data_IF_909894156718
#
_entry.id   IF_909894156718
#
_cell.length_a   1.000
_cell.length_b   1.000
_cell.length_c   1.000
_cell.angle_alpha   90.00
_cell.angle_beta   90.00
_cell.angle_gamma   90.00
#
_symmetry.space_group_name_H-M   'P 1'
#
loop_
_entity.id
_entity.type
_entity.pdbx_description
1 polymer ?
#
# COMPACT_ATOMS: atom_id res chain seq x y z
N UNK A 1 17.17 -7.90 5.36
CA UNK A 1 15.27 -8.35 5.27
C UNK A 1 15.00 -8.85 6.50
N UNK A 2 13.87 -8.50 7.46
CA UNK A 2 13.34 -9.76 8.22
C UNK A 2 11.37 -9.51 8.09
N UNK A 3 11.36 -9.77 8.04
CA UNK A 3 9.50 -10.63 7.62
C UNK A 3 8.89 -10.86 9.18
N UNK A 4 7.34 -10.08 9.15
CA UNK A 4 7.04 -10.09 10.72
C UNK A 4 5.42 -10.49 10.10
N UNK A 5 4.42 -10.58 11.11
CA UNK A 5 2.86 -10.33 10.73
C UNK A 5 2.80 -9.66 12.00
N UNK A 6 1.61 -8.53 11.66
CA UNK A 6 0.55 -8.01 12.68
C UNK A 6 -0.72 -8.76 12.32
N UNK A 7 -1.46 -8.46 13.35
CA UNK A 7 -2.83 -8.70 13.33
C UNK A 7 -4.15 -7.22 12.35
N UNK A 8 -4.51 -7.65 11.44
CA UNK A 8 -4.89 -6.12 10.90
C UNK A 8 -6.25 -5.74 11.66
N UNK A 9 -6.52 -4.18 11.78
CA UNK A 9 -7.63 -3.68 11.95
C UNK A 9 -8.55 -4.23 11.57
N UNK A 10 -9.12 -4.17 10.14
CA UNK A 10 -10.01 -4.92 9.29
C UNK A 10 -10.22 -6.47 9.67
N UNK A 11 -9.19 -7.07 10.57
CA UNK A 11 -9.08 -8.51 10.60
C UNK A 11 -7.89 -9.43 9.58
N UNK A 12 -7.80 -10.11 9.78
CA UNK A 12 -6.30 -11.13 9.28
C UNK A 12 -5.47 -10.71 9.80
N UNK A 13 -3.94 -11.03 8.92
CA UNK A 13 -2.94 -11.27 9.60
C UNK A 13 -2.32 -9.88 8.14
N UNK A 14 -1.87 -9.04 8.62
CA UNK A 14 -0.63 -8.17 7.59
C UNK A 14 0.63 -8.59 7.64
N UNK A 15 0.68 -8.86 6.43
CA UNK A 15 2.60 -8.87 6.16
C UNK A 15 3.25 -8.13 5.94
N UNK A 16 3.87 -8.15 7.10
CA UNK A 16 5.20 -7.02 6.92
C UNK A 16 6.28 -7.54 6.61
N UNK A 17 7.56 -6.44 6.57
CA UNK A 17 8.67 -6.79 6.46
C UNK A 17 9.89 -5.10 7.10
N UNK A 18 10.74 -5.75 7.42
CA UNK A 18 12.02 -4.48 7.89
C UNK A 18 13.22 -4.94 7.54
N UNK A 19 14.04 -3.95 6.68
CA UNK A 19 15.02 -3.65 6.40
C UNK A 19 15.73 -3.03 6.98
N UNK A 20 17.18 -3.55 7.84
CA UNK A 20 18.13 -2.79 8.63
C UNK A 20 19.65 -2.67 7.74
N UNK A 21 19.68 -1.22 8.30
CA UNK A 21 21.00 -1.11 7.56
C UNK A 21 22.16 -1.63 8.65
N UNK A 22 23.70 -1.91 7.73
CA UNK A 22 24.57 -2.72 8.69
C UNK A 22 25.08 -0.99 9.77
N UNK A 23 24.83 0.01 9.31
CA UNK A 23 25.45 1.36 9.81
C UNK A 23 23.91 1.63 10.69
N UNK A 24 24.90 2.34 11.70
CA UNK A 24 23.92 3.35 12.65
C UNK A 24 22.54 4.03 12.00
N UNK A 25 21.67 3.94 11.90
CA UNK A 25 20.31 4.44 11.79
C UNK A 25 20.30 5.79 11.89
N UNK A 26 19.74 6.54 11.05
CA UNK A 26 19.81 8.10 11.10
C UNK A 26 17.98 8.31 10.72
N UNK A 27 17.48 7.54 10.55
CA UNK A 27 15.55 7.69 10.50
C UNK A 27 14.78 6.36 9.77
N UNK A 28 13.80 5.92 10.38
CA UNK A 28 13.07 5.36 9.75
C UNK A 28 12.42 5.35 8.30
N UNK A 29 11.95 5.17 7.28
CA UNK A 29 11.30 5.27 5.88
C UNK A 29 10.18 3.95 6.01
N UNK A 30 8.61 4.32 6.24
CA UNK A 30 7.71 3.63 6.09
C UNK A 30 7.23 3.90 4.31
N UNK A 31 7.21 2.37 3.69
CA UNK A 31 7.05 2.81 2.05
C UNK A 31 5.64 2.01 2.59
N UNK A 32 4.24 2.80 1.60
CA UNK A 32 3.19 2.38 1.55
C UNK A 32 2.92 2.50 -0.45
N UNK A 33 2.57 1.14 -0.44
CA UNK A 33 2.75 0.88 -1.71
C UNK A 33 1.36 0.93 -2.42
N UNK A 34 1.02 0.58 -3.77
CA UNK A 34 0.15 1.41 -4.65
C UNK A 34 -0.70 -0.10 -4.80
N UNK A 35 -2.20 -0.17 -5.58
CA UNK A 35 -2.81 -0.97 -5.99
C UNK A 35 -2.22 -1.77 -6.83
N UNK A 36 -2.18 -3.16 -6.36
CA UNK A 36 -1.69 -4.58 -7.61
C UNK A 36 -0.72 -4.63 -7.38
N UNK A 37 0.23 -4.18 -6.23
CA UNK A 37 1.60 -4.47 -6.05
C UNK A 37 1.80 -5.01 -4.72
N UNK A 38 3.05 -5.28 -4.35
CA UNK A 38 3.24 -5.80 -3.05
C UNK A 38 4.78 -5.13 -2.50
N UNK A 39 5.08 -5.69 -1.03
CA UNK A 39 6.52 -4.82 -0.61
C UNK A 39 7.81 -5.55 -1.39
N UNK A 40 7.52 -6.77 -1.59
CA UNK A 40 8.89 -7.19 -2.10
C UNK A 40 9.44 -6.79 -3.93
N UNK A 41 8.38 -5.71 -4.19
CA UNK A 41 8.76 -4.61 -5.55
C UNK A 41 9.76 -3.23 -4.92
N UNK A 42 9.73 -3.44 -3.05
CA UNK A 42 10.84 -2.14 -2.99
C UNK A 42 11.76 -2.81 -2.52
N UNK A 43 12.27 -3.98 -2.55
CA UNK A 43 13.09 -4.36 -2.38
C UNK A 43 14.83 -4.15 -2.01
N UNK A 44 14.82 -3.60 -3.41
CA UNK A 44 15.94 -2.96 -4.53
C UNK A 44 16.15 -1.32 -3.74
N UNK A 45 14.80 -0.69 -3.65
CA UNK A 45 14.77 0.52 -2.67
C UNK A 45 14.95 0.82 -1.58
N UNK A 46 14.18 -0.04 -1.07
CA UNK A 46 14.75 -0.38 0.62
C UNK A 46 16.06 -0.68 0.48
N UNK A 47 16.87 -1.35 -0.23
CA UNK A 47 18.49 -1.38 0.46
C UNK A 47 18.96 -0.55 -0.01
N UNK A 48 18.90 0.03 -1.30
CA UNK A 48 19.53 1.53 -1.50
C UNK A 48 19.52 2.95 -0.38
N UNK A 49 17.89 2.62 0.62
CA UNK A 49 18.04 3.53 1.46
C UNK A 49 18.85 2.61 3.17
N UNK A 50 18.68 1.65 2.81
CA UNK A 50 19.71 1.26 4.20
C UNK A 50 21.44 1.05 3.97
N UNK A 51 21.57 0.89 2.40
CA UNK A 51 23.11 1.73 2.28
C UNK A 51 23.33 3.11 2.77
N UNK A 52 22.18 4.12 2.62
CA UNK A 52 22.62 5.78 3.05
C UNK A 52 22.00 5.82 4.55
N UNK A 53 21.90 4.20 5.39
CA UNK A 53 21.54 4.65 6.93
C UNK A 53 19.88 4.79 7.26
N UNK A 54 19.15 4.59 6.46
CA UNK A 54 17.70 4.58 6.82
C UNK A 54 17.30 2.89 7.16
N UNK A 55 16.45 2.79 7.78
CA UNK A 55 15.73 1.80 8.52
C UNK A 55 14.35 1.63 7.49
N UNK A 56 14.02 0.93 6.97
CA UNK A 56 13.05 0.90 5.82
C UNK A 56 12.03 -0.53 6.78
N UNK A 57 10.70 0.14 6.65
CA UNK A 57 9.40 -0.64 7.05
C UNK A 57 8.35 -0.53 6.16
N UNK A 58 7.89 -1.64 5.52
CA UNK A 58 6.43 -1.94 4.81
C UNK A 58 5.89 -3.14 5.11
N UNK A 59 4.69 -2.99 4.93
CA UNK A 59 3.62 -3.85 4.95
C UNK A 59 3.05 -4.41 3.43
N UNK A 60 2.26 -5.47 3.65
CA UNK A 60 1.66 -5.85 1.83
C UNK A 60 -0.01 -5.20 2.91
N UNK A 61 -0.74 -4.38 1.76
CA UNK A 61 -1.63 -4.32 2.36
C UNK A 61 -2.86 -4.95 2.56
N UNK A 62 -4.28 -5.63 3.19
CA UNK A 62 -5.20 -6.79 3.20
C UNK A 62 -5.46 -6.89 1.63
N UNK A 63 -5.30 -8.29 0.80
CA UNK A 63 -5.40 -8.54 -0.29
C UNK A 63 -4.32 -8.26 -1.02
N UNK A 64 -3.03 -7.67 -0.84
CA UNK A 64 -2.40 -8.03 -1.29
C UNK A 64 -0.99 -8.53 -1.16
N UNK A 65 -0.30 -9.06 -1.49
CA UNK A 65 1.35 -9.95 -1.79
C UNK A 65 0.83 -10.96 -0.29
N UNK A 66 1.59 -11.32 0.95
CA UNK A 66 1.31 -11.93 1.76
C UNK A 66 0.09 -11.76 2.56
N UNK A 67 -0.51 -10.97 2.35
CA UNK A 67 -1.44 -10.33 3.05
C UNK A 67 -2.96 -11.05 2.45
N UNK A 68 -2.84 -12.11 1.40
CA UNK A 68 -4.03 -12.77 0.76
C UNK A 68 -4.66 -13.74 1.52
N UNK A 69 -5.82 -13.23 1.84
CA UNK A 69 -6.17 -14.23 2.50
C UNK A 69 -7.49 -15.03 1.44
N UNK A 70 -7.32 -16.75 1.88
CA UNK A 70 -8.44 -17.08 1.09
C UNK A 70 -7.98 -17.55 -0.36
N UNK A 71 -7.45 -16.67 -1.27
CA UNK A 71 -7.19 -16.17 -2.67
C UNK A 71 -7.98 -14.81 -3.06
N UNK A 72 -8.78 -14.00 -2.14
CA UNK A 72 -9.11 -12.76 -2.66
C UNK A 72 -8.40 -11.65 -2.69
N UNK A 73 -8.12 -11.37 -4.02
CA UNK A 73 -6.63 -10.73 -3.88
C UNK A 73 -8.04 -8.69 -4.05
N UNK A 74 -7.21 -7.85 -3.41
CA UNK A 74 -7.32 -6.63 -3.71
C UNK A 74 -8.66 -6.09 -2.95
N UNK A 75 -9.00 -6.92 -1.64
CA UNK A 75 -9.96 -6.65 -1.08
C UNK A 75 -9.18 -6.42 0.36
N UNK A 76 -9.92 -5.02 0.92
CA UNK A 76 -9.56 -4.46 1.64
C UNK A 76 -10.76 -4.77 3.25
N UNK A 77 -10.14 -6.01 3.69
CA UNK A 77 -11.01 -6.57 5.09
C UNK A 77 -11.17 -4.95 5.89
N UNK A 78 -12.32 -4.06 6.39
CA UNK A 78 -12.38 -3.76 7.45
C UNK A 78 -12.81 -1.78 6.66
N UNK A 79 -12.65 -2.12 5.13
CA UNK A 79 -12.49 -0.80 4.05
C UNK A 79 -11.71 -0.19 4.08
N UNK A 80 -11.24 1.08 3.81
CA UNK A 80 -10.28 2.38 3.38
C UNK A 80 -9.74 3.05 5.04
N UNK A 81 -10.11 2.79 6.06
CA UNK A 81 -9.68 3.35 7.09
C UNK A 81 -9.15 2.44 7.70
N UNK A 82 -9.60 1.19 7.29
CA UNK A 82 -8.78 0.01 8.42
C UNK A 82 -7.09 0.13 7.84
N UNK A 83 -7.35 0.43 6.31
CA UNK A 83 -5.98 -0.06 5.99
C UNK A 83 -5.03 1.52 6.06
N UNK A 84 -6.05 2.40 6.48
CA UNK A 84 -4.93 3.59 7.40
C UNK A 84 -4.64 3.12 8.91
N UNK A 85 -4.73 2.28 9.52
CA UNK A 85 -5.14 2.04 11.04
C UNK A 85 -3.95 0.69 11.12
N UNK A 86 -4.02 0.48 9.84
CA UNK A 86 -3.02 -0.99 9.64
C UNK A 86 -1.51 -0.06 9.28
N UNK A 87 -1.07 0.57 8.69
CA UNK A 87 -0.53 1.31 8.40
C UNK A 87 -0.48 2.48 9.51
N UNK A 88 -0.69 2.73 10.88
CA UNK A 88 -0.69 3.10 12.04
C UNK A 88 0.15 2.12 12.98
N UNK A 89 -0.70 1.18 12.76
CA UNK A 89 -0.12 -0.29 13.75
C UNK A 89 1.18 -0.42 13.21
N UNK A 90 1.66 -0.34 11.73
CA UNK A 90 2.95 -0.88 11.72
C UNK A 90 3.93 0.29 11.60
N UNK A 91 3.57 1.55 11.93
CA UNK A 91 4.05 2.67 12.56
C UNK A 91 4.72 2.40 13.74
N UNK A 92 3.46 2.28 14.51
CA UNK A 92 3.62 2.21 16.32
C UNK A 92 4.69 1.24 16.53
N UNK A 93 4.78 -0.22 15.86
CA UNK A 93 5.22 -1.39 15.83
C UNK A 93 6.71 -0.76 15.51
N UNK A 94 7.17 -0.28 14.75
CA UNK A 94 8.51 0.10 14.35
C UNK A 94 9.16 1.45 14.93
N UNK A 95 8.20 2.50 14.92
CA UNK A 95 8.93 3.53 16.28
C UNK A 95 8.90 2.96 17.60
N UNK A 96 8.44 2.31 17.95
CA UNK A 96 8.51 1.73 19.53
C UNK A 96 10.05 0.86 19.53
N UNK A 97 10.83 0.33 18.36
CA UNK A 97 12.12 -0.54 18.16
C UNK A 97 12.78 1.22 17.83
N UNK A 98 12.86 1.94 17.49
CA UNK A 98 13.40 3.01 17.21
C UNK A 98 13.28 4.25 17.68
N UNK A 99 12.50 4.70 19.07
CA UNK A 99 12.04 6.32 19.98
C UNK A 99 12.71 7.35 19.44
N UNK A 100 14.13 7.03 19.46
CA UNK A 100 14.90 8.37 19.03
C UNK A 100 15.17 8.81 17.70
N UNK A 101 14.65 7.89 16.66
CA UNK A 101 14.70 7.89 14.95
C UNK A 101 13.56 8.92 14.43
N UNK A 102 13.98 9.99 13.70
CA UNK A 102 12.99 10.59 12.86
C UNK A 102 12.29 9.38 12.28
N UNK A 103 11.12 9.34 11.47
CA UNK A 103 9.87 8.98 10.95
C UNK A 103 9.48 9.66 10.11
N UNK A 104 9.56 9.11 8.54
CA UNK A 104 9.31 9.12 6.98
C UNK A 104 8.61 8.49 6.48
N UNK A 105 7.73 8.99 6.04
CA UNK A 105 6.32 8.08 5.15
C UNK A 105 6.10 8.17 4.16
N UNK A 106 6.42 7.38 3.00
CA UNK A 106 6.52 7.48 1.52
C UNK A 106 5.02 6.55 1.07
N UNK A 107 4.12 7.23 0.37
CA UNK A 107 3.15 6.99 -0.35
C UNK A 107 3.09 6.78 -1.25
N UNK A 108 3.47 5.96 -2.52
CA UNK A 108 3.30 5.75 -4.00
C UNK A 108 1.92 5.34 -4.73
N UNK A 109 1.20 5.81 -5.76
CA UNK A 109 0.15 5.59 -6.09
C UNK A 109 -1.40 5.53 -5.49
N UNK A 110 -1.97 4.19 -4.95
CA UNK A 110 -2.73 4.23 -4.09
C UNK A 110 -2.62 4.52 -2.84
N UNK A 111 -1.50 3.92 -2.55
CA UNK A 111 -0.45 4.60 -1.24
C UNK A 111 -0.44 5.82 -0.64
N UNK A 112 -0.51 6.76 -1.75
CA UNK A 112 -0.30 8.36 -2.01
C UNK A 112 -1.56 8.42 -1.79
N UNK A 113 -2.73 8.11 -1.83
CA UNK A 113 -4.04 8.45 -1.19
C UNK A 113 -4.19 7.81 0.60
N UNK A 114 -3.39 6.59 0.82
CA UNK A 114 -3.47 6.44 2.20
C UNK A 114 -2.88 7.04 2.97
N UNK A 115 -1.31 7.55 2.62
CA UNK A 115 -1.51 8.49 3.37
C UNK A 115 -1.11 9.76 3.65
N UNK A 116 -2.33 10.77 2.48
CA UNK A 116 -2.83 11.23 2.26
C UNK A 116 -4.42 11.39 3.75
N UNK A 117 -4.89 10.96 3.80
CA UNK A 117 -5.64 10.20 4.62
C UNK A 117 -5.20 9.99 6.11
N UNK A 118 -3.40 9.32 6.02
CA UNK A 118 -2.65 8.89 7.55
C UNK A 118 -2.52 10.42 7.83
N UNK A 119 -2.20 11.03 7.18
CA UNK A 119 -1.58 12.61 7.95
C UNK A 119 -2.76 13.46 8.15
N UNK A 120 -4.09 13.49 7.73
CA UNK A 120 -5.34 14.11 8.01
C UNK A 120 -5.78 13.15 9.48
N UNK A 121 -5.25 12.41 10.04
CA UNK A 121 -6.57 11.34 10.97
C UNK A 121 -5.03 11.40 11.86
N UNK A 122 -4.01 11.14 11.50
CA UNK A 122 -2.78 11.31 12.77
C UNK A 122 -1.59 12.10 12.46
N UNK A 123 -1.83 13.63 12.57
CA UNK A 123 -1.11 15.33 11.86
C UNK A 123 0.70 14.97 12.73
N UNK A 124 0.82 14.29 14.15
CA UNK A 124 1.87 14.62 14.76
C UNK A 124 2.40 13.21 14.30
N UNK A 125 2.09 12.32 13.25
CA UNK A 125 2.78 10.99 13.85
C UNK A 125 4.10 11.18 13.03
N UNK A 126 4.55 11.84 12.00
CA UNK A 126 5.64 11.68 11.31
C UNK A 126 6.40 13.35 10.75
N UNK A 127 7.84 12.98 11.18
CA UNK A 127 8.38 13.99 10.64
C UNK A 127 8.46 14.83 9.10
N UNK A 128 8.13 13.59 7.92
CA UNK A 128 8.34 14.11 6.89
C UNK A 128 7.36 13.14 6.15
N UNK A 129 6.68 13.47 4.77
CA UNK A 129 6.10 12.59 3.91
C UNK A 129 6.51 12.97 2.85
N UNK A 130 6.33 11.62 1.77
CA UNK A 130 6.98 12.10 0.22
C UNK A 130 5.19 11.46 -0.17
N UNK A 131 5.08 12.19 -0.83
CA UNK A 131 3.73 11.84 -1.82
C UNK A 131 3.88 11.36 -2.93
N UNK A 132 3.91 10.44 -3.81
CA UNK A 132 4.57 9.95 -5.17
C UNK A 132 3.61 9.10 -5.70
N UNK A 133 3.25 9.84 -7.40
CA UNK A 133 2.46 9.41 -8.35
C UNK A 133 0.95 9.57 -8.13
N UNK A 134 0.18 10.29 -6.84
CA UNK A 134 -0.60 11.08 -6.44
C UNK A 134 -1.66 11.54 -7.90
N UNK A 135 -2.84 11.47 -7.40
CA UNK A 135 -3.64 12.43 -8.62
C UNK A 135 -4.87 13.29 -8.02
N UNK A 136 -5.45 13.47 -8.98
CA UNK A 136 -6.51 14.61 -8.33
C UNK A 136 -7.42 14.01 -9.47
N UNK A 137 -8.95 13.62 -9.27
CA UNK A 137 -10.09 13.25 -10.10
C UNK A 137 -11.23 13.99 -9.96
N UNK A 138 -11.85 14.34 -11.05
CA UNK A 138 -13.04 15.26 -10.64
C UNK A 138 -14.27 14.71 -10.33
N UNK A 139 -14.52 15.24 -9.08
CA UNK A 139 -15.76 14.56 -8.08
C UNK A 139 -16.97 13.96 -8.49
N UNK A 140 -17.49 14.74 -10.11
CA UNK A 140 -18.89 14.16 -10.75
C UNK A 140 -17.99 12.67 -11.66
N UNK A 141 -16.38 12.89 -11.83
CA UNK A 141 -16.42 11.57 -12.31
C UNK A 141 -16.32 10.43 -10.99
N UNK A 142 -15.80 10.50 -9.93
CA UNK A 142 -15.88 9.96 -8.81
C UNK A 142 -17.06 9.46 -7.72
N UNK A 143 -17.72 10.21 -8.49
CA UNK A 143 -19.36 10.10 -7.96
C UNK A 143 -20.47 8.97 -8.71
N UNK A 144 -19.59 9.36 -9.85
CA UNK A 144 -20.40 7.73 -11.21
C UNK A 144 -19.55 6.88 -10.92
N UNK A 145 -18.53 6.80 -10.79
CA UNK A 145 -16.93 5.32 -10.20
C UNK A 145 -17.79 5.14 -8.97
N UNK A 146 -18.36 5.65 -8.43
CA UNK A 146 -18.93 4.81 -6.95
C UNK A 146 -20.07 4.34 -7.12
N UNK A 147 -20.91 5.21 -7.84
CA UNK A 147 -22.31 4.41 -8.41
C UNK A 147 -21.75 2.98 -9.18
N UNK A 148 -21.42 3.16 -10.02
CA UNK A 148 -20.57 1.81 -11.06
C UNK A 148 -20.11 1.22 -9.90
N UNK A 149 -19.24 1.72 -9.15
CA UNK A 149 -18.76 0.44 -7.89
C UNK A 149 -19.68 -0.35 -7.33
N UNK A 150 -21.00 0.13 -6.97
CA UNK A 150 -21.75 0.05 -6.00
C UNK A 150 -22.70 -1.26 -6.69
N UNK A 151 -23.25 -0.50 -7.81
CA UNK A 151 -23.70 -1.30 -8.77
C UNK A 151 -23.38 -2.88 -9.28
N UNK A 152 -21.69 -3.09 -9.20
CA UNK A 152 -21.34 -4.22 -9.87
C UNK A 152 -20.93 -4.74 -8.70
N UNK A 153 -20.79 -4.28 -7.48
CA UNK A 153 -20.83 -4.87 -6.16
C UNK A 153 -22.28 -5.94 -6.07
N UNK A 154 -23.40 -5.04 -5.60
CA UNK A 154 -24.68 -5.94 -6.09
C UNK A 154 -24.60 -7.18 -7.08
N UNK A 155 -24.30 -6.63 -8.07
CA UNK A 155 -24.02 -7.92 -9.25
C UNK A 155 -23.72 -8.85 -8.57
N UNK A 156 -22.07 -8.92 -8.69
CA UNK A 156 -21.04 -10.24 -8.53
C UNK A 156 -20.51 -10.58 -7.05
N UNK A 157 -21.13 -9.81 -6.29
CA UNK A 157 -20.27 -9.57 -4.54
C UNK A 157 -19.22 -8.74 -4.01
N UNK A 158 -19.26 -8.84 -2.82
CA UNK A 158 -18.27 -7.56 -2.24
C UNK A 158 -16.84 -8.16 -2.46
N UNK A 159 -16.37 -9.72 -2.43
CA UNK A 159 -15.25 -10.30 -3.24
C UNK A 159 -15.03 -10.70 -4.50
N UNK A 160 -15.75 -10.27 -5.06
CA UNK A 160 -15.95 -10.61 -6.64
C UNK A 160 -14.92 -9.90 -6.91
N UNK A 161 -13.76 -10.09 -8.44
CA UNK A 161 -13.42 -9.06 -9.35
C UNK A 161 -14.21 -8.72 -10.12
N UNK A 162 -14.60 -7.47 -10.60
CA UNK A 162 -15.95 -7.00 -11.46
C UNK A 162 -14.57 -6.98 -12.69
N UNK A 163 -15.16 -7.45 -14.03
CA UNK A 163 -14.48 -7.27 -15.16
C UNK A 163 -14.91 -6.00 -16.09
N UNK A 164 -15.83 -5.75 -15.34
CA UNK A 164 -16.56 -3.71 -15.73
C UNK A 164 -15.32 -3.06 -15.23
N UNK A 165 -15.48 -3.23 -13.69
CA UNK A 165 -14.37 -2.13 -13.10
C UNK A 165 -13.27 -2.55 -13.18
N UNK A 166 -12.45 -3.73 -13.66
CA UNK A 166 -11.37 -3.58 -14.07
C UNK A 166 -11.03 -3.24 -15.45
N UNK A 167 -11.24 -3.57 -16.66
CA UNK A 167 -11.49 -2.52 -17.57
C UNK A 167 -11.86 -1.32 -17.37
N UNK A 168 -12.36 -0.37 -16.78
CA UNK A 168 -12.58 0.81 -16.79
C UNK A 168 -11.50 1.34 -16.06
N UNK A 169 -10.92 0.82 -15.13
CA UNK A 169 -9.36 0.98 -14.36
C UNK A 169 -8.43 0.85 -15.19
N UNK A 170 -8.01 -0.11 -16.15
CA UNK A 170 -6.55 -0.38 -17.10
C UNK A 170 -6.87 -0.98 -18.17
N UNK A 171 -7.94 -0.96 -18.55
CA UNK A 171 -8.36 -1.56 -19.98
C UNK A 171 -7.35 -0.65 -21.21
N UNK A 172 -7.12 0.58 -20.77
CA UNK A 172 -6.07 1.60 -21.83
C UNK A 172 -4.76 2.07 -20.94
N UNK A 173 -4.67 1.42 -19.82
CA UNK A 173 -3.26 1.23 -19.20
C UNK A 173 -2.15 0.78 -20.39
N UNK A 174 -2.06 -0.40 -20.64
CA UNK A 174 -0.60 -1.24 -21.22
C UNK A 174 -1.25 -0.71 -22.55
N UNK A 175 -1.73 -0.39 -23.50
CA UNK A 175 -2.16 -0.32 -24.78
C UNK A 175 -0.78 0.58 -25.47
N UNK A 176 -0.02 1.76 -24.30
CA UNK A 176 1.06 2.50 -25.10
C UNK A 176 2.38 1.24 -24.79
N UNK A 177 2.52 -0.02 -24.30
CA UNK A 177 3.27 -0.71 -23.97
C UNK A 177 3.09 -2.19 -24.94
N UNK A 178 2.57 -2.19 -25.85
CA UNK A 178 2.84 -3.35 -26.71
C UNK A 178 2.07 -4.70 -25.78
N UNK A 179 2.35 -6.05 -26.38
CA UNK A 179 1.91 -7.01 -25.37
C UNK A 179 3.43 -7.51 -24.70
N UNK A 180 2.58 -7.44 -23.42
CA UNK A 180 3.78 -7.54 -22.60
C UNK A 180 3.73 -8.86 -22.18
N UNK A 181 5.19 -9.31 -22.77
CA UNK A 181 5.42 -11.21 -22.76
C UNK A 181 6.32 -11.91 -21.72
N UNK A 182 6.88 -10.89 -20.40
CA UNK A 182 7.22 -11.27 -19.75
C UNK A 182 6.30 -11.76 -18.64
N UNK A 183 7.02 -13.02 -17.98
CA UNK A 183 5.68 -13.62 -16.88
C UNK A 183 5.81 -12.65 -15.34
N UNK A 184 7.39 -11.67 -15.63
CA UNK A 184 7.18 -10.59 -14.25
C UNK A 184 6.59 -9.50 -14.92
N UNK A 185 5.45 -9.56 -15.98
CA UNK A 185 4.93 -8.28 -16.40
C UNK A 185 3.77 -8.21 -15.79
N UNK A 186 4.25 -7.05 -14.77
CA UNK A 186 3.18 -6.69 -13.43
C UNK A 186 1.86 -6.42 -13.72
N UNK A 187 0.67 -7.03 -13.27
CA UNK A 187 -0.38 -7.42 -12.80
C UNK A 187 -0.71 -8.35 -12.09
N UNK A 188 -0.95 -7.95 -11.05
CA UNK A 188 -1.15 -9.03 -9.89
C UNK A 188 -2.32 -10.13 -10.33
#
# INVERSE_FOLDING_TARGET
MKEFYLDSCGGGRLHCAIWTPESEPKAVVQLIHGIAEHIGRYDDFARFLNAHGYVVAADDHMGHGGSVENGVKGYFSGGWLSAVEDEKRLHDEIAAQYPALPYYILGHSMGSFLLRTYLYTYPDAVDKAVISGTGWEDPTKVRLGKLVCRLEQARVGETSTSKLVTKLMYGSYNKSFGAVTSPNAWIC
#
